data_IF_760731211830
#
_entry.id   IF_760731211830
#
_cell.length_a   1.000
_cell.length_b   1.000
_cell.length_c   1.000
_cell.angle_alpha   90.00
_cell.angle_beta   90.00
_cell.angle_gamma   90.00
#
_symmetry.space_group_name_H-M   'P 1'
#
loop_
_entity.id
_entity.type
_entity.pdbx_description
1 polymer ?
#
# COMPACT_ATOMS: atom_id res chain seq x y z
N UNK A 1 10.99 12.75 36.78
CA UNK A 1 11.28 13.44 35.35
C UNK A 1 9.91 13.93 35.17
N UNK A 2 9.16 15.51 34.86
CA UNK A 2 7.97 15.34 34.39
C UNK A 2 6.91 14.94 33.69
N UNK A 3 6.16 14.32 33.98
CA UNK A 3 5.33 14.15 32.90
C UNK A 3 4.94 14.62 31.32
N UNK A 4 5.28 16.01 31.37
CA UNK A 4 5.74 17.00 29.68
C UNK A 4 6.87 16.22 29.25
N UNK A 5 8.04 16.17 30.24
CA UNK A 5 9.48 16.22 29.74
C UNK A 5 9.53 14.90 29.36
N UNK A 6 8.59 13.28 29.58
CA UNK A 6 8.05 12.54 29.26
C UNK A 6 7.16 12.38 27.72
N UNK A 7 6.84 13.04 27.97
CA UNK A 7 5.84 13.26 26.69
C UNK A 7 6.27 13.80 25.91
N UNK A 8 7.61 14.74 25.76
CA UNK A 8 8.14 15.57 25.00
C UNK A 8 9.17 14.50 24.59
N UNK A 9 9.95 13.51 24.94
CA UNK A 9 10.87 12.44 24.89
C UNK A 9 10.16 11.57 24.05
N UNK A 10 9.25 10.56 24.01
CA UNK A 10 8.44 10.47 23.74
C UNK A 10 7.73 10.19 22.22
N UNK A 11 7.34 11.67 22.31
CA UNK A 11 6.93 11.85 20.16
C UNK A 11 8.43 12.38 20.22
N UNK A 12 9.36 12.26 20.36
CA UNK A 12 10.72 12.83 20.08
C UNK A 12 11.23 11.58 19.16
N UNK A 13 11.53 10.21 19.72
CA UNK A 13 11.15 8.92 19.60
C UNK A 13 10.74 8.31 18.34
N UNK A 14 8.89 8.31 18.80
CA UNK A 14 8.58 8.24 17.92
C UNK A 14 8.76 8.91 16.41
N UNK A 15 9.31 10.17 16.74
CA UNK A 15 9.75 11.13 15.30
C UNK A 15 10.90 10.41 14.25
N UNK A 16 11.77 9.99 14.93
CA UNK A 16 12.83 9.46 14.44
C UNK A 16 12.61 7.87 14.33
N UNK A 17 11.75 7.04 14.89
CA UNK A 17 11.55 5.64 14.29
C UNK A 17 10.71 5.54 13.19
N UNK A 18 9.58 7.16 12.85
CA UNK A 18 8.79 7.06 11.87
C UNK A 18 9.53 7.33 10.80
N UNK A 19 10.82 8.62 10.93
CA UNK A 19 11.40 8.91 9.69
C UNK A 19 12.12 7.63 9.18
N UNK A 20 13.00 6.54 10.52
CA UNK A 20 13.52 5.68 10.03
C UNK A 20 12.42 4.52 9.32
N UNK A 21 11.51 4.25 9.72
CA UNK A 21 10.59 3.64 8.78
C UNK A 21 10.06 3.93 7.30
N UNK A 22 9.65 5.06 7.32
CA UNK A 22 9.62 6.21 5.51
C UNK A 22 10.38 5.84 4.92
N UNK A 23 11.64 6.56 5.60
CA UNK A 23 12.92 6.45 5.08
C UNK A 23 13.01 5.20 4.18
N UNK A 24 13.56 3.56 4.99
CA UNK A 24 13.46 2.73 4.69
C UNK A 24 12.67 2.13 3.59
N UNK A 25 11.37 2.33 3.91
CA UNK A 25 10.46 2.11 2.70
C UNK A 25 10.09 2.58 1.61
N UNK A 26 10.70 4.44 2.07
CA UNK A 26 10.74 4.74 0.31
C UNK A 26 11.42 4.93 -0.62
N UNK A 27 13.23 4.54 0.53
CA UNK A 27 14.22 4.50 -0.38
C UNK A 27 14.79 2.79 0.01
N UNK A 28 13.90 2.02 -0.48
CA UNK A 28 14.38 0.82 -0.87
C UNK A 28 15.42 0.44 -2.25
N UNK A 29 15.71 1.38 -2.95
CA UNK A 29 16.53 1.65 -4.23
C UNK A 29 17.61 2.51 -3.01
N UNK A 30 18.74 2.53 -2.63
CA UNK A 30 19.62 1.04 -2.81
C UNK A 30 19.22 0.44 -1.84
N UNK A 31 18.93 0.49 -0.69
CA UNK A 31 18.32 0.15 0.80
C UNK A 31 18.25 -0.99 1.13
N UNK A 32 17.51 -2.05 0.06
CA UNK A 32 16.43 -2.80 0.50
C UNK A 32 17.06 -3.90 1.32
N UNK A 33 18.69 -4.13 1.57
CA UNK A 33 19.31 -5.33 2.13
C UNK A 33 19.28 -4.19 4.06
N UNK A 34 18.22 -3.18 4.03
CA UNK A 34 18.33 -2.66 5.50
C UNK A 34 16.87 -2.66 6.19
N UNK A 35 15.65 -3.18 5.45
CA UNK A 35 14.54 -3.78 5.50
C UNK A 35 14.43 -3.76 7.23
N UNK A 36 15.15 -4.67 7.77
CA UNK A 36 15.12 -5.21 9.02
C UNK A 36 15.18 -3.55 10.02
N UNK A 37 16.11 -2.68 9.91
CA UNK A 37 15.50 -1.20 10.73
C UNK A 37 14.23 -0.64 10.57
N UNK A 38 13.68 -0.77 9.12
CA UNK A 38 12.09 -0.39 9.15
C UNK A 38 11.10 -1.24 10.20
N UNK A 39 11.49 -2.48 10.07
CA UNK A 39 10.32 -3.32 11.47
C UNK A 39 10.96 -3.19 12.96
N UNK A 40 12.28 -3.04 12.80
CA UNK A 40 12.42 -2.33 14.08
C UNK A 40 12.30 -1.16 14.57
N UNK A 41 12.13 -0.55 13.96
CA UNK A 41 11.39 1.05 13.89
C UNK A 41 9.66 1.02 14.43
N UNK A 42 8.99 0.17 12.96
CA UNK A 42 7.70 -0.42 13.43
C UNK A 42 7.36 -0.49 14.65
N UNK A 43 8.28 -2.58 15.45
CA UNK A 43 7.93 -2.73 16.07
C UNK A 43 8.14 -1.71 17.42
N UNK A 44 8.91 -0.33 17.46
CA UNK A 44 9.10 0.70 18.20
C UNK A 44 7.80 1.23 18.25
N UNK A 45 7.69 1.60 17.37
CA UNK A 45 6.20 2.95 17.26
C UNK A 45 5.33 1.75 18.10
N UNK A 46 5.14 1.01 17.41
CA UNK A 46 3.94 -0.05 18.29
C UNK A 46 4.11 -0.01 20.03
N UNK A 47 5.16 -0.38 20.12
CA UNK A 47 5.28 -0.33 21.76
C UNK A 47 5.50 0.94 22.56
N UNK A 48 5.78 1.46 21.96
CA UNK A 48 6.02 3.07 22.69
C UNK A 48 4.64 3.91 22.38
N UNK A 49 3.78 3.76 21.36
CA UNK A 49 2.33 4.33 21.29
C UNK A 49 1.42 3.80 21.78
N UNK A 50 1.23 2.52 22.03
CA UNK A 50 0.32 1.88 21.99
C UNK A 50 -0.65 2.62 23.52
N UNK A 51 -1.59 2.68 23.14
CA UNK A 51 -2.77 3.31 24.46
C UNK A 51 -4.08 2.34 24.91
N UNK A 52 -4.08 1.62 25.59
CA UNK A 52 -5.13 0.87 25.80
C UNK A 52 -5.58 1.67 27.34
N UNK A 53 -6.96 1.93 27.40
CA UNK A 53 -8.04 2.12 28.66
C UNK A 53 -8.26 0.32 28.93
N UNK A 54 -8.50 0.19 30.17
CA UNK A 54 -8.65 -1.03 30.22
C UNK A 54 -9.79 -1.85 30.02
N UNK A 55 -10.84 -0.83 29.96
CA UNK A 55 -12.21 -1.00 29.18
C UNK A 55 -11.59 -1.89 27.55
N UNK A 56 -11.46 -0.69 26.83
CA UNK A 56 -10.47 -1.09 25.65
C UNK A 56 -9.76 -2.39 25.12
N UNK A 57 -8.93 -2.36 26.13
CA UNK A 57 -7.91 -3.41 26.55
C UNK A 57 -8.69 -5.00 26.23
N UNK A 58 -9.15 -5.28 26.54
CA UNK A 58 -10.28 -6.57 27.53
C UNK A 58 -11.39 -6.18 26.12
N UNK A 59 -11.95 -4.83 25.67
CA UNK A 59 -12.93 -5.45 24.41
C UNK A 59 -12.57 -5.43 23.31
N UNK A 60 -11.78 -5.60 22.89
CA UNK A 60 -10.90 -5.03 21.29
C UNK A 60 -9.68 -5.57 21.02
N UNK A 61 -8.30 -5.25 21.91
CA UNK A 61 -7.41 -5.61 22.48
C UNK A 61 -6.67 -7.12 22.57
N UNK A 62 -7.89 -7.71 23.46
CA UNK A 62 -7.78 -9.58 24.19
C UNK A 62 -8.14 -10.29 23.16
N UNK A 63 -9.41 -9.90 22.55
CA UNK A 63 -9.77 -11.07 21.09
C UNK A 63 -8.74 -11.25 20.07
N UNK A 64 -7.99 -9.97 19.84
CA UNK A 64 -7.14 -9.97 18.90
C UNK A 64 -6.40 -10.73 18.99
N UNK A 65 -5.47 -10.65 20.04
CA UNK A 65 -4.36 -11.27 21.06
C UNK A 65 -4.71 -13.12 20.89
N UNK A 66 -6.17 -13.36 21.31
CA UNK A 66 -6.65 -14.65 21.38
C UNK A 66 -6.48 -15.02 20.09
N UNK A 67 -7.54 -14.50 18.90
CA UNK A 67 -7.36 -15.40 17.45
C UNK A 67 -5.83 -15.23 16.39
N UNK A 68 -5.02 -14.01 17.24
CA UNK A 68 -3.78 -14.53 16.67
C UNK A 68 -3.21 -15.69 17.61
N UNK A 69 -2.88 -15.96 18.63
CA UNK A 69 -2.53 -17.28 19.21
C UNK A 69 -2.85 -18.16 19.06
N UNK A 70 -4.74 -18.31 18.57
CA UNK A 70 -4.78 -19.45 17.55
C UNK A 70 -4.65 -19.73 16.53
N UNK A 71 -4.59 -18.25 15.29
CA UNK A 71 -3.26 -18.86 14.24
C UNK A 71 -2.44 -19.33 14.37
N UNK A 72 -1.71 -18.84 15.61
CA UNK A 72 0.00 -19.66 15.61
C UNK A 72 0.12 -21.06 16.30
N UNK A 73 -0.86 -21.35 17.03
CA UNK A 73 -1.34 -22.54 17.08
C UNK A 73 -1.45 -23.26 16.45
N UNK A 74 -2.57 -23.17 15.61
CA UNK A 74 -2.74 -23.91 14.53
C UNK A 74 -2.11 -24.22 13.38
N UNK A 75 -1.07 -23.13 12.77
CA UNK A 75 0.13 -23.32 11.93
C UNK A 75 0.75 -24.46 12.45
N UNK A 76 1.55 -24.03 13.91
CA UNK A 76 2.32 -25.02 14.18
C UNK A 76 1.55 -26.11 14.38
N UNK A 77 0.67 -26.81 14.56
CA UNK A 77 0.10 -28.11 14.03
C UNK A 77 0.10 -28.73 12.77
N UNK A 78 -0.09 -27.76 12.03
CA UNK A 78 0.27 -27.93 10.52
C UNK A 78 1.62 -27.72 9.89
N UNK A 79 2.41 -27.86 10.75
CA UNK A 79 3.76 -28.53 10.94
C UNK A 79 4.61 -27.08 10.00
N UNK A 80 4.09 -25.60 10.17
CA UNK A 80 5.08 -24.66 9.32
C UNK A 80 5.89 -24.29 10.18
N UNK A 81 6.77 -23.84 9.58
CA UNK A 81 8.42 -23.40 10.22
C UNK A 81 7.91 -22.31 11.23
N UNK A 82 8.55 -22.14 12.13
CA UNK A 82 8.20 -21.40 13.13
C UNK A 82 8.99 -20.18 13.10
N UNK A 83 9.71 -19.67 12.10
CA UNK A 83 10.37 -18.37 12.15
C UNK A 83 9.37 -18.02 10.79
N UNK A 84 8.88 -18.74 10.08
CA UNK A 84 7.71 -18.01 8.88
C UNK A 84 6.65 -17.44 9.54
N UNK A 85 6.10 -18.96 10.96
CA UNK A 85 4.86 -18.29 11.48
C UNK A 85 4.90 -17.10 12.08
N UNK A 86 6.09 -17.02 12.68
CA UNK A 86 6.37 -15.51 13.44
C UNK A 86 6.38 -13.99 12.67
N UNK A 87 6.97 -14.34 11.72
CA UNK A 87 6.81 -13.61 10.28
C UNK A 87 5.55 -12.96 9.98
N UNK A 88 4.55 -13.93 9.17
CA UNK A 88 3.11 -13.75 9.16
C UNK A 88 2.18 -13.04 9.99
N UNK A 89 2.35 -14.16 11.13
CA UNK A 89 1.62 -13.23 12.88
C UNK A 89 2.37 -11.74 13.05
N UNK A 90 3.25 -11.43 12.64
CA UNK A 90 3.82 -10.02 13.06
C UNK A 90 3.07 -9.12 11.91
N UNK A 91 2.98 -9.79 10.44
CA UNK A 91 2.25 -8.98 9.52
C UNK A 91 0.67 -8.15 10.28
N UNK A 92 -0.07 -9.86 10.32
CA UNK A 92 -1.36 -9.63 10.84
C UNK A 92 -1.59 -8.54 12.25
N UNK A 93 -0.49 -8.64 13.49
CA UNK A 93 -1.07 -8.33 14.45
C UNK A 93 -0.28 -6.90 14.09
N UNK A 94 0.80 -6.26 13.15
CA UNK A 94 1.01 -4.83 12.77
C UNK A 94 -0.11 -4.01 12.26
N UNK A 95 -1.08 -4.82 10.98
CA UNK A 95 -1.99 -4.24 10.24
C UNK A 95 -3.10 -3.99 11.54
N UNK A 96 -3.38 -4.82 12.22
CA UNK A 96 -4.70 -4.83 13.58
C UNK A 96 -4.87 -3.74 14.26
N UNK A 97 -3.36 -3.52 15.28
CA UNK A 97 -2.93 -2.77 16.02
C UNK A 97 -2.31 -1.36 15.46
N UNK A 98 -2.28 -1.23 14.52
CA UNK A 98 -1.81 0.11 13.57
C UNK A 98 -3.43 0.97 14.15
N UNK A 99 -4.41 0.46 13.72
CA UNK A 99 -5.29 1.13 14.01
C UNK A 99 -5.52 2.45 15.65
N UNK A 100 -4.65 1.54 16.32
CA UNK A 100 -4.69 1.81 18.17
C UNK A 100 -3.35 2.79 18.48
N UNK A 101 -2.62 3.19 17.52
CA UNK A 101 -1.56 3.92 17.46
C UNK A 101 -1.66 5.78 17.26
N UNK A 102 -1.76 6.77 18.20
CA UNK A 102 -1.87 7.55 18.05
C UNK A 102 -0.45 8.12 17.90
N UNK A 103 0.01 8.92 16.85
CA UNK A 103 1.19 9.63 16.10
C UNK A 103 0.69 10.85 16.16
N UNK A 104 1.73 11.61 16.58
CA UNK A 104 1.78 13.66 16.61
C UNK A 104 1.46 13.78 14.87
N UNK A 105 0.70 14.46 14.41
CA UNK A 105 0.08 15.32 13.38
C UNK A 105 1.56 15.41 12.46
N UNK A 106 2.86 16.23 13.35
CA UNK A 106 3.55 16.99 12.20
C UNK A 106 4.22 15.94 11.65
N UNK A 107 4.60 14.36 11.81
CA UNK A 107 4.70 12.99 11.30
C UNK A 107 4.43 12.69 9.72
N UNK A 108 3.07 13.51 9.25
CA UNK A 108 2.76 13.59 7.91
C UNK A 108 3.51 14.55 6.89
N UNK A 109 4.18 15.36 8.04
CA UNK A 109 5.02 16.39 7.21
C UNK A 109 6.22 15.09 6.13
N UNK A 110 6.75 14.74 7.53
CA UNK A 110 8.00 13.85 7.16
C UNK A 110 7.60 13.01 6.09
N UNK A 111 6.29 11.88 6.19
CA UNK A 111 5.85 11.19 5.07
C UNK A 111 5.96 12.07 3.90
N UNK A 112 5.47 13.14 3.62
CA UNK A 112 5.14 13.92 2.33
C UNK A 112 6.30 14.38 2.22
N UNK A 113 7.63 14.70 3.05
CA UNK A 113 8.65 15.30 2.69
C UNK A 113 9.58 14.14 1.88
N UNK A 114 9.58 12.81 2.19
CA UNK A 114 10.53 11.49 2.40
C UNK A 114 9.63 11.16 0.55
N UNK A 115 8.46 10.96 0.56
CA UNK A 115 7.79 10.48 -0.91
C UNK A 115 8.40 11.68 -2.30
N UNK A 116 8.12 13.22 -1.55
CA UNK A 116 8.50 13.92 -2.57
C UNK A 116 10.04 13.95 -3.12
N UNK A 117 11.11 13.42 -2.43
CA UNK A 117 12.37 13.29 -2.64
C UNK A 117 12.37 12.08 -3.42
N UNK A 118 11.44 11.09 -3.64
CA UNK A 118 11.39 9.84 -3.84
C UNK A 118 10.28 10.21 -5.51
N UNK A 119 9.71 11.15 -5.40
CA UNK A 119 9.10 11.84 -6.99
C UNK A 119 10.69 12.17 -7.30
N UNK A 120 11.07 13.26 -7.34
CA UNK A 120 12.39 13.57 -7.42
C UNK A 120 13.16 12.64 -7.96
N UNK A 121 13.79 11.48 -7.60
CA UNK A 121 14.82 10.47 -7.71
C UNK A 121 14.11 10.13 -9.03
N UNK A 122 12.65 9.55 -9.24
CA UNK A 122 11.86 9.01 -10.25
C UNK A 122 12.05 10.17 -11.28
N UNK A 123 12.00 11.18 -11.29
CA UNK A 123 11.61 12.04 -12.16
C UNK A 123 13.58 12.70 -12.88
N UNK A 124 13.96 11.97 -11.71
CA UNK A 124 15.54 12.44 -12.00
C UNK A 124 15.89 11.29 -13.08
N UNK A 125 15.88 10.08 -12.81
CA UNK A 125 16.25 8.83 -13.21
C UNK A 125 15.36 8.77 -14.47
N UNK A 126 14.52 9.35 -14.79
CA UNK A 126 13.80 9.56 -16.05
C UNK A 126 14.54 10.41 -16.94
N UNK A 127 14.75 11.85 -16.74
CA UNK A 127 15.77 12.51 -17.61
C UNK A 127 17.02 11.76 -17.70
N UNK A 128 18.09 11.17 -17.22
CA UNK A 128 19.38 10.42 -17.10
C UNK A 128 18.57 9.70 -17.97
N UNK A 129 17.74 8.74 -18.05
CA UNK A 129 17.55 7.36 -19.25
C UNK A 129 17.37 8.04 -20.03
N UNK A 130 16.53 9.18 -20.70
CA UNK A 130 16.16 9.71 -21.89
C UNK A 130 17.53 10.70 -22.63
N UNK A 131 18.15 10.79 -21.39
CA UNK A 131 19.45 11.78 -22.23
C UNK A 131 20.11 11.21 -22.87
N UNK A 132 20.57 9.59 -21.68
CA UNK A 132 22.08 8.94 -21.84
C UNK A 132 21.46 7.49 -22.79
N UNK A 133 20.39 6.89 -22.86
CA UNK A 133 20.16 6.20 -23.23
C UNK A 133 18.91 5.56 -24.63
N UNK A 134 18.89 4.85 -24.92
CA UNK A 134 18.14 4.90 -26.16
C UNK A 134 17.40 2.89 -26.07
N UNK A 135 17.03 2.27 -26.86
CA UNK A 135 16.45 1.09 -26.82
C UNK A 135 17.08 0.28 -27.08
N UNK A 136 18.45 0.36 -27.07
CA UNK A 136 19.52 -0.69 -27.26
C UNK A 136 20.60 -0.85 -26.52
N UNK A 137 20.82 0.36 -26.06
CA UNK A 137 21.29 0.80 -24.80
C UNK A 137 20.94 0.80 -23.62
N UNK A 138 19.79 0.32 -23.01
CA UNK A 138 19.10 0.26 -21.77
C UNK A 138 19.04 -0.85 -20.73
N UNK A 139 19.28 -1.56 -22.05
CA UNK A 139 19.61 -3.28 -21.16
C UNK A 139 20.53 -3.69 -20.27
N UNK A 140 21.69 -3.33 -20.76
CA UNK A 140 22.68 -3.55 -19.09
C UNK A 140 22.38 -3.19 -18.15
N UNK A 141 21.53 -1.44 -18.00
CA UNK A 141 21.36 -0.90 -16.94
C UNK A 141 20.18 -1.45 -16.26
N UNK A 142 19.28 -1.87 -17.13
CA UNK A 142 17.78 -2.79 -16.64
C UNK A 142 18.18 -4.67 -15.91
N UNK A 143 19.33 -4.98 -16.69
CA UNK A 143 19.54 -6.19 -16.03
C UNK A 143 20.65 -5.84 -14.77
N UNK A 144 21.07 -4.64 -14.80
CA UNK A 144 21.58 -4.36 -12.82
C UNK A 144 20.69 -4.04 -12.32
N UNK A 145 19.91 -3.73 -12.55
CA UNK A 145 18.78 -3.09 -11.63
C UNK A 145 17.97 -4.62 -11.05
N UNK A 146 17.17 -5.08 -11.91
CA UNK A 146 16.98 -6.75 -12.17
C UNK A 146 17.87 -7.38 -10.95
N UNK A 147 19.34 -7.58 -11.49
CA UNK A 147 20.07 -8.36 -10.52
C UNK A 147 20.58 -7.92 -8.70
N UNK A 148 20.32 -6.56 -8.68
CA UNK A 148 20.04 -6.06 -7.18
C UNK A 148 18.79 -5.94 -7.17
N UNK A 149 17.98 -6.35 -7.45
CA UNK A 149 16.98 -6.78 -6.90
C UNK A 149 15.74 -5.40 -6.50
N UNK A 150 16.12 -4.52 -7.25
CA UNK A 150 15.56 -2.89 -6.76
C UNK A 150 14.06 -2.93 -7.78
N UNK A 151 13.82 -3.33 -8.61
CA UNK A 151 12.83 -3.80 -9.39
C UNK A 151 13.26 -3.29 -10.93
N UNK A 152 12.81 -3.40 -11.69
CA UNK A 152 12.57 -3.13 -13.52
C UNK A 152 12.50 -1.55 -13.60
N UNK A 153 13.31 -1.53 -15.09
CA UNK A 153 13.81 -0.22 -15.72
C UNK A 153 13.56 -0.99 -17.23
N UNK A 154 12.62 -0.79 -18.25
CA UNK A 154 11.71 -0.59 -19.39
C UNK A 154 11.30 0.36 -19.59
N UNK A 155 11.68 0.18 -21.35
CA UNK A 155 11.00 1.21 -22.31
C UNK A 155 10.35 0.37 -23.53
N UNK A 156 9.36 0.54 -24.31
CA UNK A 156 8.97 0.24 -25.84
C UNK A 156 9.35 1.10 -26.86
N UNK A 157 9.81 1.86 -26.36
CA UNK A 157 9.83 2.96 -27.71
C UNK A 157 10.72 3.61 -27.64
N UNK A 158 12.03 4.13 -26.33
CA UNK A 158 12.92 4.85 -26.31
C UNK A 158 12.73 6.33 -25.88
N UNK A 159 11.62 6.28 -25.91
CA UNK A 159 11.09 7.92 -25.78
C UNK A 159 10.57 8.18 -24.20
N UNK A 160 10.02 6.91 -23.72
CA UNK A 160 9.42 7.03 -21.92
C UNK A 160 9.80 5.75 -21.41
N UNK A 161 10.48 5.59 -20.04
CA UNK A 161 11.19 4.60 -19.63
C UNK A 161 10.09 4.37 -18.07
N UNK A 162 9.40 3.37 -18.16
CA UNK A 162 8.95 2.58 -17.06
C UNK A 162 9.96 2.11 -15.95
N UNK A 163 9.46 3.27 -14.58
CA UNK A 163 10.70 2.36 -13.83
C UNK A 163 9.97 2.32 -12.43
N UNK A 164 8.67 0.92 -12.42
CA UNK A 164 8.58 0.07 -11.54
C UNK A 164 9.78 -0.24 -10.64
N UNK A 165 10.35 0.73 -9.71
CA UNK A 165 11.55 0.53 -8.71
C UNK A 165 10.61 0.37 -7.16
N UNK A 166 11.56 -0.79 -6.10
CA UNK A 166 11.13 -0.85 -4.98
C UNK A 166 10.87 0.71 -4.23
N UNK A 167 9.70 1.29 -3.60
CA UNK A 167 9.91 1.84 -2.86
C UNK A 167 8.51 3.12 -3.01
N UNK A 168 8.16 2.88 -4.49
CA UNK A 168 7.21 3.54 -5.15
C UNK A 168 5.55 3.76 -4.58
N UNK A 169 5.81 2.61 -3.84
CA UNK A 169 4.09 2.22 -3.10
C UNK A 169 3.54 3.21 -2.63
N UNK A 170 3.87 4.40 -2.10
CA UNK A 170 2.85 5.30 -1.32
C UNK A 170 2.73 6.30 -1.91
N UNK A 171 3.58 6.36 -3.57
CA UNK A 171 3.18 7.63 -4.06
C UNK A 171 1.96 8.19 -4.53
N UNK A 172 0.65 7.12 -5.05
CA UNK A 172 -0.87 7.23 -5.19
C UNK A 172 -1.48 7.80 -3.72
N UNK A 173 -0.97 7.03 -2.91
CA UNK A 173 -1.44 7.73 -1.34
C UNK A 173 -1.47 8.81 -1.21
N UNK A 174 -0.07 9.25 -1.03
CA UNK A 174 0.23 10.33 -0.75
C UNK A 174 -0.19 11.71 -1.43
N UNK A 175 -0.13 11.22 -2.97
CA UNK A 175 -1.35 12.41 -3.46
C UNK A 175 -2.80 12.28 -3.42
N UNK A 176 -2.94 11.37 -3.87
CA UNK A 176 -4.48 11.33 -3.09
C UNK A 176 -5.21 11.96 -1.63
N UNK A 177 -4.17 11.69 -0.59
CA UNK A 177 -4.19 12.36 0.61
C UNK A 177 -3.73 13.85 0.45
N UNK A 178 -3.09 14.29 -0.35
CA UNK A 178 -2.92 15.73 -0.57
C UNK A 178 -3.46 16.98 -1.18
N UNK A 179 -5.36 16.03 -1.55
CA UNK A 179 -6.55 17.15 -1.39
C UNK A 179 -7.18 17.27 -0.26
N UNK A 180 -6.81 16.22 1.10
CA UNK A 180 -7.66 16.63 2.24
C UNK A 180 -6.89 17.02 3.26
N UNK A 181 -5.47 16.70 3.13
CA UNK A 181 -4.75 17.70 4.36
C UNK A 181 -4.02 18.72 3.52
N UNK A 182 -3.69 19.57 4.82
CA UNK A 182 -3.29 21.38 4.22
C UNK A 182 -1.42 20.77 4.24
N UNK A 183 -0.71 20.07 3.78
CA UNK A 183 0.56 19.79 4.14
C UNK A 183 0.68 20.92 3.03
N UNK A 184 0.99 21.05 2.02
CA UNK A 184 1.58 22.03 0.82
C UNK A 184 1.19 23.25 1.27
N UNK A 185 1.79 24.48 0.80
CA UNK A 185 1.79 25.71 0.81
C UNK A 185 0.46 26.04 -0.41
N UNK A 186 -0.73 26.82 0.24
CA UNK A 186 -1.91 26.95 -0.30
C UNK A 186 -1.44 27.84 -1.71
N UNK A 187 -0.51 28.48 -2.35
CA UNK A 187 -0.25 28.96 -3.44
C UNK A 187 0.65 28.15 -4.30
N UNK A 188 1.02 26.70 -3.60
CA UNK A 188 2.19 25.84 -4.45
C UNK A 188 1.32 24.28 -4.51
N UNK A 189 0.48 23.83 -3.99
CA UNK A 189 -0.32 22.73 -4.22
C UNK A 189 0.05 22.12 -5.23
N UNK A 190 -0.05 22.79 -6.46
CA UNK A 190 -1.09 22.60 -7.32
C UNK A 190 0.58 21.74 -8.04
N UNK A 191 1.77 23.16 -8.02
CA UNK A 191 3.38 22.43 -8.40
C UNK A 191 3.45 20.69 -7.81
N UNK A 192 3.57 21.00 -6.19
CA UNK A 192 3.53 19.66 -5.79
C UNK A 192 2.67 18.65 -6.34
N UNK A 193 1.40 18.66 -6.33
CA UNK A 193 1.24 17.93 -7.06
C UNK A 193 1.09 17.15 -8.02
N UNK A 194 1.74 17.95 -9.31
CA UNK A 194 1.92 17.86 -10.81
C UNK A 194 3.24 16.75 -10.74
N UNK A 195 4.30 17.31 -9.73
CA UNK A 195 5.57 16.59 -9.10
C UNK A 195 5.37 14.88 -9.21
N UNK A 196 4.13 14.94 -7.93
CA UNK A 196 4.04 13.25 -7.90
C UNK A 196 2.98 12.60 -8.76
N UNK A 197 2.19 13.25 -9.63
CA UNK A 197 1.21 12.43 -10.57
C UNK A 197 2.51 12.46 -11.87
N UNK A 198 3.55 12.82 -12.01
CA UNK A 198 4.51 12.84 -13.19
C UNK A 198 5.23 11.70 -12.72
N UNK A 199 5.95 12.14 -11.43
CA UNK A 199 6.37 10.49 -10.53
C UNK A 199 5.73 9.09 -10.30
N UNK A 200 4.24 9.43 -10.08
CA UNK A 200 3.28 8.10 -10.79
C UNK A 200 3.29 7.49 -11.88
N UNK A 201 3.51 8.26 -13.25
CA UNK A 201 3.15 8.12 -14.25
C UNK A 201 4.74 7.33 -14.37
N UNK A 202 5.96 7.86 -14.49
CA UNK A 202 7.22 7.26 -14.49
C UNK A 202 7.10 5.93 -13.73
N UNK A 203 6.81 6.10 -12.57
CA UNK A 203 6.79 4.60 -11.69
C UNK A 203 6.26 3.25 -12.51
N UNK A 204 5.38 3.70 -13.57
CA UNK A 204 5.30 2.54 -14.62
C UNK A 204 4.10 1.73 -14.26
N UNK A 205 3.66 1.74 -13.08
CA UNK A 205 2.06 0.73 -12.71
C UNK A 205 0.92 0.67 -12.82
N UNK A 206 0.72 0.44 -14.08
CA UNK A 206 -1.15 0.52 -14.44
C UNK A 206 -2.02 0.43 -12.86
N UNK A 207 -2.00 0.11 -12.17
CA UNK A 207 -2.15 0.00 -11.20
C UNK A 207 -2.54 1.21 -10.25
N UNK A 208 -1.62 1.95 -9.82
CA UNK A 208 -1.79 3.27 -9.72
C UNK A 208 -2.45 4.13 -10.68
N UNK A 209 -2.14 4.18 -12.41
CA UNK A 209 -3.27 4.86 -12.57
C UNK A 209 -4.86 4.58 -12.74
N UNK A 210 -4.98 3.32 -12.99
CA UNK A 210 -6.51 2.93 -12.22
C UNK A 210 -7.23 3.59 -10.53
N UNK A 211 -6.50 3.43 -9.93
CA UNK A 211 -6.49 3.93 -8.60
C UNK A 211 -7.05 5.41 -8.75
N UNK A 212 -5.37 6.08 -9.03
CA UNK A 212 -6.00 7.72 -9.46
C UNK A 212 -7.25 7.84 -10.60
N UNK A 213 -7.40 7.28 -11.53
CA UNK A 213 -8.43 7.34 -12.59
C UNK A 213 -9.57 6.95 -11.47
N UNK A 214 -9.97 6.37 -10.92
CA UNK A 214 -11.23 6.53 -9.68
C UNK A 214 -11.65 7.35 -8.79
N UNK A 215 -10.28 7.47 -7.96
CA UNK A 215 -10.05 8.76 -7.11
C UNK A 215 -10.74 10.09 -7.88
N UNK A 216 -10.44 10.36 -9.18
CA UNK A 216 -10.43 11.65 -9.76
C UNK A 216 -12.18 11.51 -10.53
N UNK A 217 -12.27 10.40 -10.88
CA UNK A 217 -13.65 10.37 -11.55
C UNK A 217 -14.21 10.90 -10.45
N UNK A 218 -14.51 9.99 -9.01
CA UNK A 218 -15.44 9.86 -8.03
C UNK A 218 -15.03 11.80 -7.14
N UNK A 219 -13.93 12.36 -7.40
CA UNK A 219 -14.45 13.81 -6.97
C UNK A 219 -15.08 14.52 -7.33
N UNK A 220 -14.72 13.85 -9.02
CA UNK A 220 -15.54 14.97 -10.31
C UNK A 220 -17.09 15.24 -10.41
N UNK A 221 -17.25 13.61 -9.69
CA UNK A 221 -18.92 13.85 -9.61
C UNK A 221 -18.96 14.10 -7.88
N UNK A 222 -18.25 13.77 -7.08
CA UNK A 222 -18.64 13.95 -5.64
C UNK A 222 -18.94 15.81 -4.95
N UNK A 223 -18.29 16.86 -6.53
CA UNK A 223 -18.59 18.05 -6.30
C UNK A 223 -19.99 18.49 -6.52
N UNK A 224 -20.47 19.11 -5.38
CA UNK A 224 -21.68 19.49 -5.01
C UNK A 224 -21.61 21.23 -6.37
N UNK A 225 -22.79 20.24 -7.01
CA UNK A 225 -22.83 21.20 -8.83
C UNK A 225 -24.44 20.93 -8.67
N UNK A 226 -24.50 21.82 -9.54
CA UNK A 226 -26.15 21.82 -9.98
C UNK A 226 -26.56 20.65 -11.13
N UNK A 227 -27.74 20.32 -10.66
CA UNK A 227 -28.20 18.97 -11.54
C UNK A 227 -28.04 20.04 -12.89
N UNK A 228 -27.70 20.67 -13.77
CA UNK A 228 -27.66 21.15 -15.04
C UNK A 228 -26.11 21.17 -15.10
N UNK A 229 -25.04 20.98 -14.31
CA UNK A 229 -22.94 20.57 -14.54
C UNK A 229 -23.21 19.50 -14.40
N UNK A 230 -23.81 18.50 -13.89
CA UNK A 230 -23.99 17.07 -13.44
C UNK A 230 -24.04 16.55 -15.21
N UNK A 231 -25.40 16.87 -15.94
CA UNK A 231 -25.60 16.71 -16.82
C UNK A 231 -24.63 16.91 -18.18
N UNK A 232 -23.72 18.05 -17.82
CA UNK A 232 -23.01 18.68 -18.84
C UNK A 232 -21.77 17.66 -18.82
N UNK A 233 -21.82 17.28 -17.31
CA UNK A 233 -19.85 16.67 -17.00
C UNK A 233 -20.11 15.25 -17.18
N UNK A 234 -21.12 14.76 -17.79
CA UNK A 234 -22.08 13.01 -18.11
C UNK A 234 -21.83 13.37 -19.57
N UNK A 235 -22.33 14.26 -20.46
CA UNK A 235 -22.50 14.55 -21.97
C UNK A 235 -20.53 14.74 -22.53
N UNK A 236 -20.10 15.51 -21.87
CA UNK A 236 -18.66 15.48 -21.83
C UNK A 236 -18.04 14.01 -21.74
N UNK A 237 -18.11 13.35 -20.74
CA UNK A 237 -17.48 12.21 -20.55
C UNK A 237 -17.73 11.47 -21.25
N UNK A 238 -19.29 11.00 -21.93
CA UNK A 238 -19.80 10.51 -22.52
C UNK A 238 -19.05 10.67 -24.60
N UNK A 239 -19.04 11.91 -24.88
CA UNK A 239 -18.16 12.57 -26.01
C UNK A 239 -17.03 11.91 -25.33
N UNK A 240 -16.39 12.18 -24.89
CA UNK A 240 -14.77 11.55 -24.80
C UNK A 240 -14.38 10.05 -24.79
N UNK A 241 -15.60 9.25 -23.74
CA UNK A 241 -15.43 7.75 -24.12
C UNK A 241 -15.84 7.71 -25.39
N UNK A 242 -16.69 8.19 -26.32
CA UNK A 242 -16.64 7.87 -27.81
C UNK A 242 -15.76 7.83 -28.45
N UNK A 243 -15.03 9.34 -28.31
CA UNK A 243 -13.80 10.09 -29.13
C UNK A 243 -12.67 8.99 -28.95
N UNK A 244 -12.29 8.51 -27.62
CA UNK A 244 -11.09 7.60 -27.17
C UNK A 244 -11.57 5.89 -27.36
N UNK A 245 -12.89 5.73 -27.72
CA UNK A 245 -12.82 4.16 -27.64
C UNK A 245 -12.07 3.37 -28.46
N UNK A 246 -12.37 3.84 -30.30
CA UNK A 246 -11.59 2.72 -31.11
C UNK A 246 -9.68 2.93 -30.62
N UNK A 247 -9.33 3.93 -30.63
CA UNK A 247 -7.66 4.43 -30.09
C UNK A 247 -7.56 3.37 -28.62
N UNK A 248 -8.29 3.27 -27.82
CA UNK A 248 -8.40 2.52 -26.16
C UNK A 248 -8.78 1.39 -26.49
N UNK A 249 -9.24 0.49 -27.62
CA UNK A 249 -9.69 -0.69 -28.22
C UNK A 249 -8.47 -0.89 -28.68
N UNK A 250 -8.02 -0.44 -29.82
CA UNK A 250 -6.39 -0.84 -30.06
C UNK A 250 -5.31 -0.61 -29.07
N UNK A 251 -5.26 0.18 -28.07
CA UNK A 251 -4.21 0.38 -26.70
C UNK A 251 -4.44 -0.80 -26.17
N UNK A 252 -5.53 -1.30 -26.01
CA UNK A 252 -6.11 -1.85 -24.95
C UNK A 252 -5.31 -3.78 -25.75
N UNK A 253 -5.65 -3.68 -26.87
CA UNK A 253 -5.33 -5.46 -27.61
C UNK A 253 -3.80 -5.01 -27.43
N UNK A 254 -3.31 -4.51 -27.95
CA UNK A 254 -1.77 -4.36 -27.76
C UNK A 254 -0.93 -3.79 -26.30
N UNK A 255 -1.64 -3.72 -25.46
CA UNK A 255 -1.08 -4.33 -24.32
C UNK A 255 -1.02 -5.38 -23.49
N UNK A 256 -2.23 -6.07 -23.53
CA UNK A 256 -3.04 -7.09 -23.28
C UNK A 256 -1.71 -8.44 -23.74
N UNK A 257 -2.06 -8.05 -25.32
CA UNK A 257 -1.01 -8.87 -25.96
C UNK A 257 0.25 -9.13 -25.24
N UNK A 258 0.93 -8.20 -25.04
CA UNK A 258 2.49 -7.95 -24.40
C UNK A 258 2.17 -8.55 -22.98
N UNK A 259 1.19 -8.14 -22.03
CA UNK A 259 0.50 -8.69 -20.72
C UNK A 259 0.61 -9.79 -20.85
N UNK A 260 0.68 -11.34 -22.02
CA UNK A 260 -0.17 -12.72 -21.38
C UNK A 260 1.00 -13.12 -20.47
N UNK A 261 2.34 -12.73 -20.57
CA UNK A 261 3.38 -14.05 -19.54
C UNK A 261 2.88 -13.62 -18.31
N UNK A 262 3.16 -11.68 -17.94
CA UNK A 262 3.09 -11.68 -16.84
C UNK A 262 1.42 -12.23 -15.86
N UNK A 263 0.54 -12.02 -16.61
CA UNK A 263 -0.86 -12.63 -16.00
C UNK A 263 -0.81 -13.97 -16.54
N UNK A 264 -0.36 -14.49 -17.48
CA UNK A 264 -0.03 -15.88 -17.04
C UNK A 264 0.37 -16.79 -15.78
N UNK A 265 1.41 -15.50 -15.01
CA UNK A 265 1.90 -15.78 -14.15
C UNK A 265 1.36 -15.97 -12.85
N UNK A 266 0.50 -15.21 -12.75
CA UNK A 266 -0.33 -14.40 -11.44
C UNK A 266 -1.45 -15.38 -11.51
N UNK A 267 -2.11 -15.80 -12.92
CA UNK A 267 -3.10 -16.89 -12.71
C UNK A 267 -2.43 -18.36 -11.99
N UNK A 268 -1.43 -18.13 -12.87
CA UNK A 268 -0.75 -19.88 -12.23
C UNK A 268 -0.51 -19.84 -10.87
N UNK A 269 0.13 -18.78 -10.32
CA UNK A 269 0.17 -18.62 -8.59
C UNK A 269 -1.54 -19.08 -7.71
N UNK A 270 -2.73 -18.19 -8.74
CA UNK A 270 -3.67 -18.95 -8.10
C UNK A 270 -4.21 -19.65 -8.05
N UNK A 271 -3.84 -20.59 -9.43
CA UNK A 271 -4.34 -21.85 -9.35
C UNK A 271 -3.53 -22.87 -8.38
N UNK A 272 -2.18 -22.51 -8.21
CA UNK A 272 -1.05 -23.35 -7.31
C UNK A 272 -1.62 -23.31 -6.00
N UNK A 273 -2.30 -22.02 -5.50
CA UNK A 273 -2.80 -21.95 -4.18
C UNK A 273 -3.95 -22.43 -3.56
N UNK A 274 -4.98 -22.20 -4.81
CA UNK A 274 -5.85 -22.92 -4.75
C UNK A 274 -5.87 -24.16 -4.64
N UNK A 275 -5.12 -24.85 -5.21
CA UNK A 275 -4.76 -26.00 -5.20
C UNK A 275 -4.34 -26.83 -4.21
N UNK A 276 -3.62 -25.86 -3.64
CA UNK A 276 -2.32 -26.39 -2.77
C UNK A 276 -3.58 -26.16 -0.87
N UNK A 277 -4.53 -25.26 -1.12
CA UNK A 277 -5.76 -25.41 -0.10
C UNK A 277 -6.60 -25.93 -0.39
N UNK A 278 -7.12 -26.97 -1.06
CA UNK A 278 -7.72 -27.97 -1.34
C UNK A 278 -7.49 -28.96 -1.41
N UNK A 279 -6.18 -29.44 -1.33
CA UNK A 279 -5.48 -30.84 -0.85
C UNK A 279 -6.57 -31.34 0.18
N UNK A 280 -7.04 -30.89 1.20
CA UNK A 280 -7.72 -31.18 2.10
C UNK A 280 -9.08 -30.34 2.74
N UNK A 281 -10.27 -30.95 3.07
CA UNK A 281 -11.33 -30.46 3.28
C UNK A 281 -11.31 -28.76 4.60
N UNK A 282 -10.31 -29.90 5.60
CA UNK A 282 -10.28 -28.67 6.49
C UNK A 282 -9.27 -27.29 6.24
N UNK A 283 -8.16 -27.63 5.36
CA UNK A 283 -7.94 -26.73 4.51
C UNK A 283 -8.33 -25.20 4.12
N UNK A 284 -9.56 -26.13 3.15
CA UNK A 284 -10.26 -24.74 2.93
C UNK A 284 -10.80 -23.79 3.90
N UNK A 285 -11.64 -24.16 4.82
CA UNK A 285 -11.90 -23.27 5.92
C UNK A 285 -11.50 -23.05 6.88
N UNK A 286 -9.79 -23.25 6.77
CA UNK A 286 -8.82 -22.89 7.96
C UNK A 286 -8.26 -22.65 7.84
N UNK A 287 -7.69 -22.74 6.43
CA UNK A 287 -6.38 -22.63 6.09
C UNK A 287 -5.01 -23.59 6.11
N UNK A 288 -3.85 -23.20 5.15
CA UNK A 288 -2.65 -24.42 5.34
C UNK A 288 -1.91 -23.71 6.71
N UNK A 289 -2.48 -23.09 7.28
CA UNK A 289 -1.67 -22.28 8.79
C UNK A 289 -0.70 -21.18 8.02
N UNK A 290 -0.11 -20.69 9.29
CA UNK A 290 0.36 -19.08 8.57
C UNK A 290 1.64 -19.71 8.41
N UNK A 291 2.60 -18.97 7.52
CA UNK A 291 4.17 -19.73 7.16
C UNK A 291 4.09 -20.86 6.28
N UNK A 292 3.07 -21.49 5.76
CA UNK A 292 2.85 -22.64 4.50
C UNK A 292 3.47 -22.19 3.63
N UNK A 293 4.00 -23.17 3.24
CA UNK A 293 5.43 -23.49 1.70
C UNK A 293 4.71 -24.36 1.00
N UNK A 294 4.45 -23.49 -0.26
CA UNK A 294 4.10 -24.86 -1.53
C UNK A 294 5.37 -25.17 -2.35
N UNK A 295 5.16 -26.78 -2.48
CA UNK A 295 6.23 -27.46 -2.94
C UNK A 295 5.82 -27.97 -4.67
N UNK A 296 5.87 -26.67 -5.37
CA UNK A 296 4.88 -27.16 -6.59
C UNK A 296 6.15 -26.82 -7.82
N UNK A 297 5.95 -27.36 -8.81
CA UNK A 297 6.67 -27.06 -10.40
C UNK A 297 5.98 -26.63 -10.90
N UNK A 298 5.73 -25.70 -11.43
CA UNK A 298 5.10 -25.46 -13.03
C UNK A 298 5.33 -25.22 -14.28
N UNK A 299 5.14 -24.70 -15.51
CA UNK A 299 5.81 -24.36 -16.47
C UNK A 299 6.07 -23.03 -16.57
N UNK A 300 5.58 -22.07 -15.52
CA UNK A 300 5.69 -20.96 -15.50
C UNK A 300 7.08 -20.45 -14.42
N UNK A 301 7.10 -21.32 -13.29
CA UNK A 301 7.81 -21.00 -12.26
C UNK A 301 8.24 -22.39 -11.36
N UNK A 302 9.24 -22.22 -10.53
CA UNK A 302 9.23 -23.09 -9.28
C UNK A 302 8.51 -22.19 -7.94
N UNK A 303 7.66 -22.77 -7.07
CA UNK A 303 7.37 -21.99 -6.50
C UNK A 303 8.13 -22.90 -4.73
N UNK A 304 8.41 -23.76 -5.10
CA UNK A 304 9.05 -24.58 -4.13
C UNK A 304 10.07 -23.81 -2.54
N UNK A 305 9.44 -23.57 -1.31
CA UNK A 305 10.05 -23.08 -0.35
C UNK A 305 9.74 -21.40 -1.08
N UNK A 306 9.22 -21.03 -1.36
CA UNK A 306 8.86 -19.44 -2.06
C UNK A 306 7.81 -18.95 -0.95
N UNK A 307 7.86 -17.91 -0.85
CA UNK A 307 7.49 -17.37 0.09
C UNK A 307 7.21 -15.34 -0.04
N UNK A 308 7.39 -15.41 -1.38
CA UNK A 308 6.64 -13.79 -1.82
C UNK A 308 6.24 -14.63 -3.37
N UNK A 309 4.94 -13.95 -3.28
CA UNK A 309 4.11 -13.86 -4.11
C UNK A 309 3.56 -12.52 -4.75
N UNK A 310 3.47 -12.35 -6.34
CA UNK A 310 2.99 -11.21 -6.41
C UNK A 310 1.52 -10.66 -5.78
N UNK A 311 0.58 -11.69 -6.10
CA UNK A 311 -0.82 -11.74 -4.97
C UNK A 311 -0.48 -12.48 -3.76
N UNK A 312 0.11 -11.42 -3.09
CA UNK A 312 0.29 -11.59 -1.97
C UNK A 312 -1.17 -11.68 -0.85
N UNK A 313 -2.39 -11.13 -1.26
CA UNK A 313 -3.64 -11.22 -0.76
C UNK A 313 -4.19 -13.32 -1.17
N UNK A 314 -3.77 -13.88 -1.98
CA UNK A 314 -3.72 -15.04 -2.30
C UNK A 314 -3.21 -15.96 -1.91
N UNK A 315 -1.97 -15.41 -1.26
CA UNK A 315 -1.26 -16.42 -0.24
C UNK A 315 -1.44 -15.87 0.87
N UNK A 316 -1.98 -14.77 1.18
CA UNK A 316 -2.67 -14.94 3.01
C UNK A 316 -3.83 -15.88 2.80
N UNK A 317 -4.78 -15.85 1.88
CA UNK A 317 -6.02 -16.35 1.89
C UNK A 317 -5.56 -18.36 1.89
N UNK A 318 -4.55 -18.44 0.92
CA UNK A 318 -4.14 -19.90 1.49
C UNK A 318 -3.45 -20.16 2.37
N UNK A 319 -3.09 -19.51 3.32
CA UNK A 319 -2.37 -19.47 4.83
C UNK A 319 -3.68 -19.49 6.10
N UNK A 320 -4.54 -18.85 5.86
CA UNK A 320 -5.90 -18.39 6.60
C UNK A 320 -6.90 -18.98 6.30
N UNK A 321 -7.25 -19.40 5.07
CA UNK A 321 -8.83 -20.27 4.54
C UNK A 321 -9.85 -19.11 4.81
N UNK A 322 -11.07 -19.60 4.29
CA UNK A 322 -12.26 -18.64 4.50
C UNK A 322 -12.83 -18.30 5.55
N UNK A 323 -12.28 -18.57 6.67
CA UNK A 323 -13.24 -18.72 7.90
C UNK A 323 -12.17 -17.32 8.35
N UNK A 324 -10.43 -17.68 8.28
CA UNK A 324 -10.03 -16.43 9.21
C UNK A 324 -9.77 -15.40 7.96
N UNK A 325 -9.46 -15.46 6.56
CA UNK A 325 -9.44 -14.47 5.67
C UNK A 325 -10.70 -13.78 6.22
N UNK A 326 -11.77 -13.67 6.03
CA UNK A 326 -13.42 -12.86 6.13
C UNK A 326 -13.46 -12.42 7.39
N UNK A 327 -12.73 -13.13 8.58
CA UNK A 327 -12.87 -12.36 9.89
C UNK A 327 -11.66 -11.35 9.76
N UNK A 328 -10.27 -11.42 9.33
CA UNK A 328 -9.51 -11.04 9.46
C UNK A 328 -9.62 -9.89 8.42
N UNK A 329 -10.94 -9.64 7.59
CA UNK A 329 -11.15 -8.45 6.61
C UNK A 329 -12.21 -8.01 6.90
N UNK A 330 -12.89 -8.38 7.80
CA UNK A 330 -14.61 -7.34 8.97
C UNK A 330 -13.59 -6.69 9.72
N UNK A 331 -12.33 -7.63 10.50
CA UNK A 331 -11.78 -6.40 11.42
C UNK A 331 -11.02 -5.50 10.99
N UNK A 332 -10.74 -5.73 9.60
CA UNK A 332 -10.27 -4.31 9.41
C UNK A 332 -10.89 -3.23 8.80
N UNK A 333 -12.09 -3.48 7.89
CA UNK A 333 -13.23 -3.01 7.85
C UNK A 333 -13.56 -2.41 8.75
N UNK A 334 -14.25 -2.82 10.16
CA UNK A 334 -14.62 -2.38 11.47
C UNK A 334 -13.57 -1.55 11.92
N UNK A 335 -12.21 -1.80 12.23
CA UNK A 335 -11.17 -0.39 12.40
C UNK A 335 -11.29 0.41 11.82
N UNK A 336 -11.00 0.42 10.64
CA UNK A 336 -11.44 1.49 9.48
C UNK A 336 -12.36 2.55 9.60
N UNK A 337 -13.86 1.95 9.56
CA UNK A 337 -14.68 2.79 9.88
C UNK A 337 -14.92 3.52 11.33
N UNK A 338 -14.27 2.77 12.39
CA UNK A 338 -14.47 3.31 13.48
C UNK A 338 -13.58 4.26 13.87
N UNK A 339 -12.15 3.94 12.91
CA UNK A 339 -10.94 4.79 13.71
C UNK A 339 -10.44 5.86 12.75
N UNK A 340 -10.87 6.00 11.19
CA UNK A 340 -11.08 6.76 10.15
C UNK A 340 -12.55 7.28 10.12
N UNK A 341 -13.05 7.96 10.69
CA UNK A 341 -14.17 8.27 10.61
C UNK A 341 -14.39 9.60 9.82
N UNK A 342 -13.47 10.44 9.32
CA UNK A 342 -13.87 11.08 7.89
C UNK A 342 -13.97 10.07 6.61
N UNK A 343 -15.20 10.36 6.28
CA UNK A 343 -15.30 9.58 4.80
C UNK A 343 -14.34 9.46 3.73
N UNK A 344 -13.44 11.29 3.91
CA UNK A 344 -12.41 11.11 2.98
C UNK A 344 -10.95 10.45 2.47
N UNK A 345 -11.20 10.16 4.36
CA UNK A 345 -10.16 9.67 4.29
C UNK A 345 -10.20 7.77 4.38
N UNK A 346 -11.47 7.68 4.22
CA UNK A 346 -11.95 5.81 4.31
C UNK A 346 -11.89 5.79 2.34
N UNK A 347 -12.46 7.23 1.62
CA UNK A 347 -11.86 6.91 0.58
C UNK A 347 -10.76 7.30 -0.17
N UNK A 348 -10.23 7.61 0.40
CA UNK A 348 -8.61 7.34 -0.04
C UNK A 348 -8.18 5.76 0.17
N UNK A 349 -8.44 5.29 1.50
CA UNK A 349 -8.01 4.36 1.94
C UNK A 349 -8.36 3.34 1.19
N UNK A 350 -9.99 3.07 0.33
CA UNK A 350 -10.49 2.38 -0.67
C UNK A 350 -9.31 2.64 -2.09
N UNK A 351 -9.46 3.53 -2.24
CA UNK A 351 -8.29 3.85 -3.18
C UNK A 351 -7.37 3.08 -3.63
N UNK A 352 -6.49 3.36 -1.88
CA UNK A 352 -5.23 2.51 -1.55
C UNK A 352 -5.47 0.93 -1.93
N UNK A 353 -6.18 0.17 -1.44
CA UNK A 353 -7.03 -0.93 -1.47
C UNK A 353 -6.60 -1.46 -3.00
N UNK A 354 -7.56 -0.58 -3.44
CA UNK A 354 -7.65 -1.01 -5.08
C UNK A 354 -6.58 -1.30 -6.03
N UNK A 355 -5.35 -0.42 -5.14
CA UNK A 355 -4.32 -0.41 -6.55
C UNK A 355 -3.41 -1.47 -5.65
N UNK A 356 -3.68 -1.71 -4.46
CA UNK A 356 -2.43 -2.56 -3.19
C UNK A 356 -3.04 -4.02 -3.71
N UNK A 357 -4.14 -4.58 -3.81
CA UNK A 357 -4.84 -5.80 -3.89
C UNK A 357 -4.39 -5.92 -4.89
N UNK A 358 -3.62 -5.88 -6.41
CA UNK A 358 -2.98 -6.41 -7.46
C UNK A 358 -1.38 -6.20 -7.41
N UNK A 359 -0.81 -5.77 -6.33
CA UNK A 359 0.11 -5.99 -6.32
C UNK A 359 0.90 -6.04 -4.98
N UNK A 360 2.26 -6.38 -4.72
CA UNK A 360 2.66 -6.79 -3.52
C UNK A 360 2.75 -5.61 -2.34
N UNK A 361 1.99 -4.76 -2.19
CA UNK A 361 1.71 -3.45 -1.97
C UNK A 361 0.61 -3.72 -0.05
N UNK A 362 0.18 -4.87 -0.36
CA UNK A 362 -0.69 -5.25 0.79
C UNK A 362 -0.95 -6.11 1.20
N UNK A 363 -1.44 -6.02 2.87
CA UNK A 363 -0.41 -6.93 3.97
C UNK A 363 0.57 -6.96 4.13
N UNK A 364 1.34 -5.66 4.44
CA UNK A 364 2.80 -5.44 4.56
C UNK A 364 2.83 -3.84 5.39
N UNK A 365 4.31 -3.61 5.34
CA UNK A 365 4.31 -2.27 6.09
C UNK A 365 3.93 -1.31 5.35
N UNK A 366 3.48 -1.11 4.36
CA UNK A 366 2.97 -0.17 3.48
C UNK A 366 1.24 0.13 4.05
N UNK A 367 0.95 -0.74 3.76
CA UNK A 367 -0.24 -0.60 4.77
C UNK A 367 -0.44 -0.15 5.83
N UNK A 368 0.58 -0.71 6.85
CA UNK A 368 0.32 0.02 8.39
C UNK A 368 0.90 1.09 8.29
N UNK A 369 1.71 1.83 7.51
CA UNK A 369 2.24 2.72 7.54
C UNK A 369 0.57 3.89 6.83
N UNK A 370 0.13 3.63 5.69
CA UNK A 370 -1.26 3.84 5.55
C UNK A 370 -2.46 4.40 6.60
N UNK A 371 -2.65 3.13 6.94
CA UNK A 371 -3.41 3.37 8.08
C UNK A 371 -2.83 3.81 8.93
N UNK A 372 -1.42 3.91 9.85
CA UNK A 372 -1.52 5.21 11.02
C UNK A 372 -1.24 6.08 10.39
N UNK A 373 -1.27 6.41 8.72
CA UNK A 373 -1.08 8.22 8.59
C UNK A 373 -2.96 8.75 8.24
N UNK A 374 -3.46 7.55 7.97
CA UNK A 374 -4.95 7.91 8.13
C UNK A 374 -5.63 8.33 9.10
N UNK A 375 -4.98 7.67 10.55
CA UNK A 375 -5.32 7.99 11.96
C UNK A 375 -5.06 9.12 12.22
N UNK A 376 -3.35 9.38 12.31
CA UNK A 376 -3.18 10.73 12.10
C UNK A 376 -3.92 12.30 11.70
N UNK A 377 -4.28 11.70 10.17
CA UNK A 377 -5.09 12.87 9.01
C UNK A 377 -6.41 13.11 10.02
N UNK A 378 -7.32 11.80 10.58
CA UNK A 378 -8.42 12.15 11.15
C UNK A 378 -8.52 12.97 11.87
N UNK A 379 -7.20 12.93 12.97
CA UNK A 379 -7.30 14.00 13.94
C UNK A 379 -6.73 15.46 13.91
N UNK A 380 -6.13 15.22 12.40
CA UNK A 380 -6.32 17.41 12.16
C UNK A 380 -7.72 17.32 11.86
N UNK A 381 -8.10 16.95 10.64
CA UNK A 381 -9.67 16.89 10.04
C UNK A 381 -10.57 17.51 11.56
N UNK A 382 -10.56 17.03 12.99
CA UNK A 382 -11.40 17.02 13.61
C UNK A 382 -10.82 18.17 14.68
N UNK A 383 -9.62 18.25 15.07
CA UNK A 383 -9.43 19.47 15.50
C UNK A 383 -9.64 20.89 14.49
N UNK A 384 -9.60 20.75 13.22
CA UNK A 384 -9.89 21.65 12.65
C UNK A 384 -11.47 22.11 12.54
N UNK A 385 -12.32 20.93 11.97
CA UNK A 385 -13.86 21.42 12.36
C UNK A 385 -13.94 22.01 13.63
N UNK A 386 -13.44 21.25 14.71
CA UNK A 386 -13.47 21.62 16.05
C UNK A 386 -13.17 23.62 16.66
N UNK A 387 -12.81 24.02 15.38
CA UNK A 387 -12.00 25.58 16.00
C UNK A 387 -13.00 26.10 14.58
N UNK A 388 -13.66 25.66 13.51
CA UNK A 388 -14.39 26.33 12.98
C UNK A 388 -16.03 26.53 13.31
N UNK A 389 -16.18 25.43 14.44
CA UNK A 389 -17.41 25.44 15.41
C UNK A 389 -17.04 26.50 16.17
N UNK A 390 -16.42 26.65 16.88
CA UNK A 390 -16.67 27.27 18.38
C UNK A 390 -16.33 28.94 17.60
N UNK A 391 -16.11 29.28 16.39
CA UNK A 391 -16.04 30.69 15.82
C UNK A 391 -17.60 31.07 15.26
N UNK A 392 -18.46 30.80 15.75
CA UNK A 392 -19.76 30.92 15.27
C UNK A 392 -20.49 31.61 16.73
#
# INVERSE_FOLDING_TARGET
>A
MSKERKNKLKNTLSMVLWGVLIFIITRQVPFVSYSILGNLALLGIVALNMRYDATGFYRTFLPILCWCSFLVFYALLQGNEVTLVARFILIIFFLLTAYFIILPSRMIKLLFALTLLQCIFLIGLEFILLLFFNLETYEPLRHYFINQGWGDVYTFTGHFYNIPVKGNALLPFVYMLSYFIPVFPQKRKSFFRCIYLLAIVFAGNFAYLISLFVFHFMLFFLQNESFRQLQLKILALSFLIILFFIPGLIFVENVMSKKVDSMGTRQDQVEVLLRDIGQENTTIWLGKGLGNTVSEKTNYRDYTGNIYFELQTFYFFNQLGIINFISFILLNLFFAYTKIRDPRLLFVYLCYILYAFTNPYILDSNQVIVILTLVMANKILEDENRVCTCNV
#
